data_IF_400845671507
#
_entry.id   IF_400845671507
#
_cell.length_a   1.000
_cell.length_b   1.000
_cell.length_c   1.000
_cell.angle_alpha   90.00
_cell.angle_beta   90.00
_cell.angle_gamma   90.00
#
_symmetry.space_group_name_H-M   'P 1'
#
loop_
_entity.id
_entity.type
_entity.pdbx_description
1 polymer ?
#
# COMPACT_ATOMS: atom_id res chain seq x y z
N UNK A 1 21.73 -22.19 -23.65
CA UNK A 1 22.72 -21.21 -22.84
C UNK A 1 22.75 -20.68 -21.04
N UNK A 2 24.06 -20.41 -20.35
CA UNK A 2 23.32 -20.75 -18.87
C UNK A 2 22.63 -19.98 -17.87
N UNK A 3 21.60 -21.03 -17.17
CA UNK A 3 20.84 -20.22 -16.01
C UNK A 3 22.17 -19.96 -15.26
N UNK A 4 22.22 -18.62 -14.45
CA UNK A 4 22.72 -18.76 -13.91
C UNK A 4 22.62 -18.93 -12.52
N UNK A 5 23.03 -19.59 -11.74
CA UNK A 5 22.53 -19.97 -10.04
C UNK A 5 21.38 -19.17 -9.37
N UNK A 6 20.71 -18.49 -9.56
CA UNK A 6 20.07 -17.30 -8.92
C UNK A 6 18.76 -18.17 -8.15
N UNK A 7 18.40 -17.89 -7.28
CA UNK A 7 17.23 -18.68 -6.23
C UNK A 7 16.06 -17.20 -6.18
N UNK A 8 15.28 -16.87 -6.76
CA UNK A 8 14.36 -15.99 -5.68
C UNK A 8 14.01 -16.81 -4.89
N UNK A 9 13.48 -16.13 -3.81
CA UNK A 9 13.76 -16.03 -2.06
C UNK A 9 12.20 -15.38 -1.66
N UNK A 10 12.04 -14.14 -2.36
CA UNK A 10 11.13 -12.88 -1.55
C UNK A 10 10.86 -12.01 -2.89
N UNK A 11 9.69 -11.96 -2.89
CA UNK A 11 8.66 -10.54 -4.01
C UNK A 11 7.88 -9.33 -2.92
N UNK A 12 8.77 -8.35 -3.58
CA UNK A 12 8.30 -7.32 -2.05
C UNK A 12 7.65 -6.07 -3.51
N UNK A 13 6.71 -5.65 -2.80
CA UNK A 13 5.86 -4.65 -3.59
C UNK A 13 6.29 -2.86 -2.66
N UNK A 14 6.41 -2.09 -3.59
CA UNK A 14 7.10 -0.76 -3.25
C UNK A 14 6.16 -0.13 -4.29
N UNK A 15 4.87 0.73 -3.22
CA UNK A 15 3.89 1.62 -3.90
C UNK A 15 4.35 2.57 -4.72
N UNK A 16 5.27 3.18 -4.13
CA UNK A 16 6.28 4.86 -3.97
C UNK A 16 7.47 4.62 -4.12
N UNK A 17 8.66 4.88 -5.03
CA UNK A 17 7.74 5.05 -6.66
C UNK A 17 7.16 3.44 -7.13
N UNK A 18 6.52 2.79 -7.86
CA UNK A 18 5.76 1.97 -8.02
C UNK A 18 7.07 1.09 -8.70
N UNK A 19 7.45 -0.41 -7.46
CA UNK A 19 8.48 -1.32 -8.13
C UNK A 19 8.28 -2.66 -7.40
N UNK A 20 8.10 -3.55 -8.18
CA UNK A 20 8.91 -4.93 -7.98
C UNK A 20 10.12 -5.37 -7.28
N UNK A 21 10.61 -5.43 -6.13
CA UNK A 21 11.99 -5.71 -5.46
C UNK A 21 11.85 -7.31 -5.31
N UNK A 22 12.79 -8.33 -6.14
CA UNK A 22 13.32 -9.36 -6.02
C UNK A 22 14.16 -9.82 -5.38
N UNK A 23 14.11 -10.55 -4.42
CA UNK A 23 15.18 -10.98 -3.16
C UNK A 23 15.50 -12.19 -3.35
N UNK A 24 16.96 -12.69 -4.24
CA UNK A 24 17.07 -13.56 -4.70
C UNK A 24 18.68 -14.10 -3.68
N UNK A 25 19.27 -15.20 -4.03
CA UNK A 25 20.59 -15.61 -3.57
C UNK A 25 21.39 -16.40 -4.85
N UNK A 26 22.49 -15.48 -4.89
CA UNK A 26 23.22 -16.72 -5.86
C UNK A 26 23.68 -18.14 -5.45
N UNK A 27 24.06 -18.89 -5.89
CA UNK A 27 24.40 -20.21 -5.33
C UNK A 27 25.83 -19.66 -5.85
N UNK A 28 26.34 -19.50 -4.57
CA UNK A 28 28.27 -19.48 -4.31
C UNK A 28 28.63 -19.95 -3.21
N UNK A 29 29.75 -21.09 -3.32
CA UNK A 29 29.82 -22.44 -3.05
C UNK A 29 30.35 -21.78 -1.08
N UNK A 30 30.59 -21.01 -0.76
CA UNK A 30 30.84 -20.50 0.63
C UNK A 30 30.31 -19.29 0.86
N UNK A 31 29.73 -18.67 0.69
CA UNK A 31 28.17 -17.26 1.17
C UNK A 31 26.85 -17.74 0.39
N UNK A 32 26.44 -17.58 1.34
CA UNK A 32 24.66 -17.20 1.29
C UNK A 32 24.73 -15.46 1.73
N UNK A 33 24.29 -14.49 -0.01
CA UNK A 33 24.53 -13.64 0.75
C UNK A 33 23.03 -13.54 -0.33
N UNK A 34 22.18 -12.53 0.79
CA UNK A 34 20.74 -12.12 -0.07
C UNK A 34 21.02 -11.08 -1.29
N UNK A 35 20.46 -10.94 -2.45
CA UNK A 35 20.74 -9.66 -3.21
C UNK A 35 19.22 -9.20 -3.47
N UNK A 36 19.24 -8.30 -3.99
CA UNK A 36 17.88 -7.52 -3.94
C UNK A 36 18.26 -7.11 -5.58
N UNK A 37 17.09 -7.38 -6.32
CA UNK A 37 16.74 -6.94 -7.94
C UNK A 37 15.70 -5.95 -7.93
N UNK A 38 15.69 -4.61 -8.94
CA UNK A 38 14.37 -3.86 -8.16
C UNK A 38 14.29 -3.33 -9.79
N UNK A 39 12.55 -3.59 -10.02
CA UNK A 39 12.22 -3.34 -11.20
C UNK A 39 11.22 -2.19 -10.80
N UNK A 40 11.96 -0.99 -11.28
CA UNK A 40 10.70 -0.12 -11.48
C UNK A 40 9.81 -0.07 -12.65
N UNK A 41 8.55 0.20 -12.04
CA UNK A 41 7.20 -0.10 -13.03
C UNK A 41 6.99 1.63 -13.46
N UNK A 42 7.28 2.63 -13.00
CA UNK A 42 6.86 3.78 -13.48
C UNK A 42 7.20 4.14 -14.73
N UNK A 43 8.15 3.70 -15.53
CA UNK A 43 7.86 4.05 -16.78
C UNK A 43 6.92 2.85 -17.80
N UNK A 44 6.90 1.93 -17.56
CA UNK A 44 6.23 0.52 -17.78
C UNK A 44 4.33 1.03 -17.36
N UNK A 45 3.97 1.58 -16.06
CA UNK A 45 2.49 1.66 -16.14
C UNK A 45 2.13 3.16 -16.71
N UNK A 46 0.91 2.86 -17.51
CA UNK A 46 0.49 4.11 -18.17
C UNK A 46 0.31 4.87 -16.92
N UNK A 47 -0.22 6.42 -17.62
CA UNK A 47 -0.30 7.33 -16.80
C UNK A 47 -1.42 7.07 -15.79
N UNK A 48 -2.74 6.43 -16.65
CA UNK A 48 -4.23 6.04 -15.90
C UNK A 48 -3.85 5.07 -15.38
N UNK A 49 -3.49 4.88 -13.82
CA UNK A 49 -3.19 3.73 -12.73
C UNK A 49 -4.74 3.30 -12.37
N UNK A 50 -6.28 3.25 -12.95
CA UNK A 50 -7.06 2.41 -12.65
C UNK A 50 -7.57 1.65 -13.20
N UNK A 51 -8.39 0.76 -13.33
CA UNK A 51 -8.83 -0.38 -13.86
C UNK A 51 -7.94 -0.84 -15.38
N UNK A 52 -6.88 -1.28 -15.23
CA UNK A 52 -6.17 -1.66 -16.47
C UNK A 52 -7.23 -2.97 -16.85
N UNK A 53 -7.04 -2.99 -18.34
CA UNK A 53 -7.55 -4.30 -19.14
C UNK A 53 -6.70 -5.72 -18.94
N UNK A 54 -7.45 -6.47 -18.90
CA UNK A 54 -6.20 -7.71 -19.01
C UNK A 54 -5.27 -8.21 -20.00
N UNK A 55 -5.61 -7.39 -21.15
CA UNK A 55 -4.85 -7.33 -22.04
C UNK A 55 -3.51 -7.06 -21.90
N UNK A 56 -3.62 -5.30 -21.21
CA UNK A 56 -2.31 -4.71 -21.20
C UNK A 56 -2.04 -4.84 -19.94
N UNK A 57 -2.58 -5.55 -19.00
CA UNK A 57 -1.95 -6.54 -17.32
C UNK A 57 -0.81 -7.60 -18.41
N UNK A 58 -1.35 -8.35 -19.18
CA UNK A 58 -0.53 -9.25 -19.76
C UNK A 58 0.68 -9.00 -20.60
N UNK A 59 0.43 -7.82 -21.37
CA UNK A 59 1.78 -7.46 -22.12
C UNK A 59 2.61 -7.17 -21.03
N UNK A 60 1.74 -6.36 -19.98
CA UNK A 60 2.97 -5.64 -18.59
C UNK A 60 4.01 -7.03 -18.40
N UNK A 61 3.69 -8.05 -17.74
CA UNK A 61 4.17 -8.78 -17.32
C UNK A 61 4.69 -9.60 -18.32
N UNK A 62 4.55 -9.58 -20.05
CA UNK A 62 5.46 -10.49 -20.45
C UNK A 62 6.65 -9.22 -20.68
N UNK A 63 6.28 -8.23 -20.77
CA UNK A 63 7.68 -7.25 -20.60
C UNK A 63 8.51 -7.28 -19.68
N UNK A 64 7.67 -7.57 -18.27
CA UNK A 64 8.68 -7.60 -17.10
C UNK A 64 9.99 -8.71 -17.38
N UNK A 65 8.70 -9.87 -17.72
CA UNK A 65 9.42 -11.10 -17.67
C UNK A 65 10.75 -11.20 -18.47
N UNK A 66 10.89 -10.68 -19.47
CA UNK A 66 11.49 -10.68 -21.04
C UNK A 66 12.80 -9.49 -20.61
N UNK A 67 12.69 -8.08 -19.72
CA UNK A 67 13.28 -7.59 -19.35
C UNK A 67 14.64 -8.05 -18.22
N UNK A 68 13.30 -9.02 -17.39
CA UNK A 68 14.24 -9.45 -15.67
C UNK A 68 14.16 -10.74 -15.70
N UNK A 69 14.25 -11.70 -17.20
CA UNK A 69 14.47 -13.27 -17.24
C UNK A 69 15.52 -13.96 -16.47
N UNK A 70 17.09 -13.31 -16.50
CA UNK A 70 17.52 -14.08 -15.37
C UNK A 70 17.33 -14.23 -13.60
N UNK A 71 16.32 -13.31 -13.49
CA UNK A 71 15.58 -13.16 -11.46
C UNK A 71 14.59 -13.46 -11.79
N UNK A 72 14.00 -13.90 -12.71
CA UNK A 72 12.31 -14.30 -12.67
C UNK A 72 12.06 -15.66 -13.62
N UNK A 73 13.07 -16.18 -13.86
CA UNK A 73 13.48 -17.87 -14.33
C UNK A 73 12.44 -18.88 -13.43
N UNK A 74 12.43 -18.48 -12.30
CA UNK A 74 11.71 -19.21 -11.60
C UNK A 74 10.84 -18.74 -11.38
N UNK A 75 9.93 -17.73 -11.48
CA UNK A 75 8.84 -16.85 -10.64
C UNK A 75 7.63 -17.06 -11.82
N UNK A 76 6.40 -17.56 -11.40
CA UNK A 76 5.23 -17.98 -12.00
C UNK A 76 4.73 -16.43 -12.78
N UNK A 77 4.64 -16.87 -13.41
CA UNK A 77 3.64 -15.47 -14.47
C UNK A 77 2.44 -15.21 -13.75
N UNK A 78 1.92 -16.36 -12.65
CA UNK A 78 0.06 -15.59 -12.22
C UNK A 78 0.41 -15.07 -11.17
N UNK A 79 2.06 -15.38 -10.35
CA UNK A 79 2.41 -14.40 -9.11
C UNK A 79 2.93 -12.88 -9.89
N UNK A 80 3.31 -12.77 -10.70
CA UNK A 80 3.80 -11.51 -11.61
C UNK A 80 2.89 -10.67 -11.70
N UNK A 81 1.75 -11.45 -12.63
CA UNK A 81 0.10 -10.90 -12.89
C UNK A 81 -0.66 -10.55 -11.25
N UNK A 82 -0.46 -10.91 -10.25
CA UNK A 82 -1.08 -10.38 -9.00
C UNK A 82 -0.80 -9.64 -8.60
N UNK A 83 0.94 -9.52 -8.61
CA UNK A 83 1.55 -8.81 -7.95
C UNK A 83 1.18 -7.44 -8.31
N UNK A 84 1.63 -7.20 -10.21
CA UNK A 84 1.05 -6.10 -10.62
C UNK A 84 -0.64 -5.13 -10.63
N UNK A 85 -1.07 -6.58 -10.32
CA UNK A 85 -3.04 -6.01 -9.87
C UNK A 85 -2.52 -5.20 -8.96
N UNK A 86 -2.20 -5.80 -7.99
CA UNK A 86 -2.26 -5.34 -6.23
C UNK A 86 -1.64 -4.14 -6.27
N UNK A 87 -0.25 -3.84 -7.04
CA UNK A 87 0.33 -2.68 -7.39
C UNK A 87 -0.30 -1.34 -8.13
N UNK A 88 -1.20 -1.68 -8.75
CA UNK A 88 -1.99 -0.82 -9.98
C UNK A 88 -3.39 -0.11 -8.62
N UNK A 89 -4.15 -1.51 -8.22
CA UNK A 89 -5.39 -1.29 -7.36
C UNK A 89 -4.90 -0.39 -6.03
N UNK A 90 -3.75 -0.68 -5.39
CA UNK A 90 -3.23 0.43 -4.52
C UNK A 90 -2.58 1.80 -4.57
N UNK A 91 -2.82 2.44 -5.78
CA UNK A 91 -2.16 3.39 -6.26
C UNK A 91 -2.30 4.23 -4.91
N UNK A 92 -1.04 5.15 -4.44
CA UNK A 92 -1.36 6.07 -3.30
C UNK A 92 -1.70 7.04 -3.96
N UNK A 93 -1.77 7.46 -5.02
CA UNK A 93 -2.15 8.83 -5.25
C UNK A 93 -3.79 8.80 -5.33
N UNK A 94 -4.69 7.43 -5.58
CA UNK A 94 -5.91 7.24 -5.67
C UNK A 94 -6.61 7.02 -4.39
N UNK A 95 -5.93 6.05 -3.57
CA UNK A 95 -6.03 6.07 -2.00
C UNK A 95 -6.58 6.70 -1.25
N UNK A 96 -6.59 8.22 -1.92
CA UNK A 96 -6.97 9.31 -0.95
C UNK A 96 -8.11 10.41 -1.37
N UNK A 97 -8.66 9.13 -3.07
CA UNK A 97 -10.17 9.66 -3.54
C UNK A 97 -11.04 8.43 -3.35
N UNK A 98 -10.48 7.30 -3.13
CA UNK A 98 -11.62 6.16 -3.08
C UNK A 98 -12.04 6.29 -1.41
N UNK A 99 -11.13 6.75 -0.18
CA UNK A 99 -11.32 6.50 1.06
C UNK A 99 -12.50 7.75 1.87
N UNK A 100 -12.43 8.73 0.70
CA UNK A 100 -13.47 10.24 0.55
C UNK A 100 -14.74 9.43 0.51
N UNK A 101 -15.17 8.33 -0.19
CA UNK A 101 -16.83 8.15 -0.14
C UNK A 101 -17.19 7.12 0.82
N UNK A 102 -16.41 6.42 1.60
CA UNK A 102 -17.03 5.46 2.76
C UNK A 102 -17.18 5.57 4.23
N UNK A 103 -16.48 7.30 4.43
CA UNK A 103 -16.60 7.88 5.66
C UNK A 103 -18.31 8.99 5.55
N UNK A 104 -19.19 8.67 4.63
CA UNK A 104 -19.82 9.82 4.67
C UNK A 104 -21.15 9.17 5.12
N UNK A 105 -20.60 8.79 6.45
CA UNK A 105 -22.42 8.85 7.62
C UNK A 105 -21.29 9.01 8.96
N UNK A 106 -22.44 10.29 9.45
CA UNK A 106 -22.53 10.69 11.06
C UNK A 106 -21.30 12.16 11.00
N UNK A 107 -21.39 13.32 10.78
CA UNK A 107 -21.17 14.45 11.49
C UNK A 107 -19.87 14.16 12.33
N UNK A 108 -18.55 14.75 11.67
CA UNK A 108 -17.71 15.30 12.41
C UNK A 108 -16.80 15.27 10.76
N UNK A 109 -16.22 17.05 10.92
CA UNK A 109 -15.59 17.57 10.23
C UNK A 109 -14.52 16.73 9.78
N UNK A 110 -14.58 16.51 7.82
CA UNK A 110 -13.27 15.47 7.32
C UNK A 110 -11.82 15.74 7.58
N UNK A 111 -11.33 15.35 9.02
CA UNK A 111 -10.04 15.29 8.72
C UNK A 111 -9.10 15.22 7.53
N UNK A 112 -7.89 15.78 7.55
CA UNK A 112 -7.47 15.46 6.02
C UNK A 112 -6.82 14.55 5.93
N UNK A 113 -6.99 13.50 5.67
CA UNK A 113 -6.68 11.86 5.36
C UNK A 113 -5.26 12.17 4.38
N UNK A 114 -3.97 12.77 4.74
CA UNK A 114 -2.71 12.58 3.93
C UNK A 114 -1.61 11.87 5.01
N UNK A 115 -0.85 11.48 3.83
CA UNK A 115 0.50 10.46 5.00
C UNK A 115 1.10 11.55 5.21
N UNK A 116 0.73 11.24 6.74
CA UNK A 116 1.67 12.29 7.93
C UNK A 116 3.03 12.15 7.79
N UNK A 117 3.78 11.04 7.40
CA UNK A 117 5.25 10.88 7.09
C UNK A 117 5.81 11.40 6.06
N UNK A 118 4.97 12.43 5.32
CA UNK A 118 5.33 13.03 3.81
C UNK A 118 4.91 14.43 3.79
N UNK A 119 4.56 15.11 5.01
CA UNK A 119 4.38 16.17 4.81
C UNK A 119 5.44 17.66 5.41
N UNK A 120 5.49 18.43 5.76
CA UNK A 120 6.15 19.60 6.00
C UNK A 120 5.81 19.46 7.41
N UNK A 121 6.47 20.12 8.09
CA UNK A 121 6.09 20.70 9.93
C UNK A 121 5.38 21.35 9.95
N UNK A 122 5.03 22.64 8.82
CA UNK A 122 4.29 23.39 8.89
C UNK A 122 2.86 23.24 8.30
N UNK A 123 2.61 21.99 7.45
CA UNK A 123 1.79 20.99 7.31
C UNK A 123 1.03 20.35 8.37
N UNK A 124 1.99 19.83 8.85
CA UNK A 124 1.46 18.99 10.00
C UNK A 124 0.83 19.65 11.37
N UNK A 125 1.19 21.07 11.30
CA UNK A 125 0.88 21.86 12.63
C UNK A 125 -0.71 22.21 11.96
N UNK A 126 -0.69 22.80 10.59
CA UNK A 126 -1.92 22.92 10.46
C UNK A 126 -3.06 21.94 10.19
N UNK A 127 -2.78 20.81 10.09
CA UNK A 127 -3.54 19.63 10.38
C UNK A 127 -4.00 19.31 11.95
N UNK A 128 -3.16 19.62 12.80
CA UNK A 128 -2.98 19.22 13.90
C UNK A 128 -4.17 20.28 14.50
N UNK A 129 -3.80 21.72 13.89
CA UNK A 129 -5.14 22.71 14.84
C UNK A 129 -6.43 21.91 14.00
N UNK A 130 -6.73 22.14 12.91
CA UNK A 130 -7.72 21.63 12.10
C UNK A 130 -8.70 20.22 13.22
N UNK A 131 -7.64 19.61 13.37
CA UNK A 131 -8.13 17.91 14.59
C UNK A 131 -8.29 18.88 15.90
N UNK A 132 -7.63 19.97 16.73
CA UNK A 132 -7.63 20.29 17.88
C UNK A 132 -9.16 21.42 17.52
N UNK A 133 -9.33 22.08 16.52
CA UNK A 133 -10.96 22.41 16.22
C UNK A 133 -12.17 21.44 16.25
N UNK A 134 -12.20 20.51 15.85
CA UNK A 134 -13.29 19.55 15.50
C UNK A 134 -12.93 18.73 17.02
N UNK A 135 -12.54 18.46 17.61
CA UNK A 135 -11.54 18.16 19.20
C UNK A 135 -13.14 19.01 19.76
N UNK A 136 -12.74 20.44 19.94
CA UNK A 136 -13.13 21.44 21.28
C UNK A 136 -14.59 21.34 20.64
N UNK A 137 -14.69 21.31 19.08
CA UNK A 137 -16.71 21.40 18.99
C UNK A 137 -17.31 20.17 19.06
N UNK A 138 -16.50 18.99 19.65
CA UNK A 138 -17.92 17.63 19.95
C UNK A 138 -16.96 17.30 20.92
N UNK A 139 -16.29 17.90 22.50
CA UNK A 139 -16.26 17.16 23.07
C UNK A 139 -17.13 17.93 24.42
N UNK A 140 -17.93 16.75 24.84
CA UNK A 140 -18.97 16.52 25.42
C UNK A 140 -18.33 16.93 27.30
N UNK A 141 -18.56 18.14 27.74
CA UNK A 141 -17.99 18.54 29.11
C UNK A 141 -19.31 18.06 30.50
N UNK A 142 -18.59 17.61 31.99
CA UNK A 142 -19.53 17.70 32.76
C UNK A 142 -20.41 18.81 32.99
N UNK A 143 -21.82 19.25 32.95
CA UNK A 143 -22.41 19.63 32.72
C UNK A 143 -22.99 20.21 31.17
N UNK A 144 -22.81 19.49 30.33
CA UNK A 144 -23.30 19.42 28.84
C UNK A 144 -24.77 18.62 28.41
N UNK A 145 -25.31 19.01 27.89
CA UNK A 145 -26.43 18.29 27.43
C UNK A 145 -25.80 16.76 26.69
N UNK A 146 -26.24 15.82 27.73
CA UNK A 146 -25.36 14.56 26.95
C UNK A 146 -24.46 13.68 27.38
N UNK A 147 -23.63 14.66 28.42
CA UNK A 147 -22.51 13.94 28.94
C UNK A 147 -22.78 12.88 30.11
N UNK A 148 -22.34 11.86 29.70
CA UNK A 148 -22.73 10.86 30.43
C UNK A 148 -21.31 10.38 31.09
N UNK A 149 -21.20 10.15 32.29
CA UNK A 149 -19.92 9.75 32.99
C UNK A 149 -19.09 7.92 32.84
N UNK A 150 -19.82 7.27 32.75
CA UNK A 150 -19.78 5.83 31.60
C UNK A 150 -20.51 5.75 30.67
N UNK A 151 -20.28 6.40 29.34
CA UNK A 151 -20.47 5.33 28.39
C UNK A 151 -20.41 4.65 27.87
N UNK A 152 -21.17 3.42 27.80
CA UNK A 152 -20.93 2.11 27.51
C UNK A 152 -21.28 2.17 25.73
N UNK A 153 -20.55 1.36 24.88
CA UNK A 153 -20.52 1.20 23.56
C UNK A 153 -20.15 0.21 22.93
N UNK A 154 -21.68 -0.79 22.42
CA UNK A 154 -21.27 -1.97 21.89
C UNK A 154 -20.68 -1.85 20.77
N UNK A 155 -19.24 -2.56 20.91
CA UNK A 155 -18.64 -2.73 19.42
C UNK A 155 -19.11 -4.04 18.36
N UNK A 156 -19.33 -3.99 17.44
CA UNK A 156 -19.64 -4.90 16.50
C UNK A 156 -18.67 -6.01 16.32
N UNK A 157 -18.66 -7.47 16.46
CA UNK A 157 -17.25 -8.27 16.16
C UNK A 157 -16.73 -7.51 14.60
N UNK A 158 -15.22 -7.85 14.81
CA UNK A 158 -14.12 -7.29 13.90
C UNK A 158 -14.58 -8.18 12.88
N UNK A 159 -15.07 -7.62 11.29
CA UNK A 159 -14.75 -8.31 10.09
C UNK A 159 -13.73 -8.95 9.38
N UNK A 160 -12.82 -8.13 9.87
CA UNK A 160 -11.46 -8.70 9.37
C UNK A 160 -10.47 -9.58 10.70
N UNK A 161 -9.80 -10.60 9.84
CA UNK A 161 -9.02 -11.49 10.95
C UNK A 161 -8.27 -10.70 11.30
N UNK A 162 -7.87 -10.25 12.85
CA UNK A 162 -6.74 -10.07 13.22
C UNK A 162 -5.13 -10.70 13.28
N UNK A 163 -4.75 -10.66 12.63
CA UNK A 163 -3.39 -11.18 11.88
C UNK A 163 -2.11 -11.00 12.80
N UNK A 164 -2.38 -10.53 13.72
CA UNK A 164 -1.60 -10.34 15.19
C UNK A 164 -1.25 -11.56 16.24
N UNK A 165 -2.28 -12.20 16.15
CA UNK A 165 -2.34 -13.89 17.16
C UNK A 165 -2.01 -14.75 15.82
N UNK A 166 -0.99 -14.99 15.07
CA UNK A 166 -0.12 -16.43 14.72
C UNK A 166 1.50 -15.74 14.87
#
# INVERSE_FOLDING_TARGET
>A
MAGGGIEPRRLALRYAPPAIIVEYTRQQPYRKQLYHHEIDLQSLLPASRGTLSEYALDTLVNTITEQHEAVLEDVSTEQLRRLVRKLVANDPQEAGEVRRATVTSASAMPLPQADYNRVSESQLKQVKEKMDVAFHKNIVRPGDTGYQYDKQVAFKPAEEASDWDD
#
